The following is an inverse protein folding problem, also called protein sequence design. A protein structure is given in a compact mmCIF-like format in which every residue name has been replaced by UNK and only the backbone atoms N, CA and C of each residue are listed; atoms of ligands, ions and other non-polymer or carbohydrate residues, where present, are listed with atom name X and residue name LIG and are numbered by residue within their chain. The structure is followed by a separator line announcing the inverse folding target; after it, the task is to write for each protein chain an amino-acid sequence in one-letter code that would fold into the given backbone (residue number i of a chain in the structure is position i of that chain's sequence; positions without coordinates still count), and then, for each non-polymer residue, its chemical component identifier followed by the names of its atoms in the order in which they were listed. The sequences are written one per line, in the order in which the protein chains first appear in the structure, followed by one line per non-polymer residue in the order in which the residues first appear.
data_IF_800495958542
#
_entry.id   IF_800495958542
#
_cell.length_a   1.000
_cell.length_b   1.000
_cell.length_c   1.000
_cell.angle_alpha   90.00
_cell.angle_beta   90.00
_cell.angle_gamma   90.00
#
_symmetry.space_group_name_H-M   'P 1'
#
loop_
_entity.id
_entity.type
_entity.pdbx_description
1 polymer ?
#
# COMPACT_ATOMS: atom_id res chain seq x y z
N UNK A 1 13.81 53.93 39.44
CA UNK A 1 14.12 52.73 39.47
C UNK A 1 13.92 52.66 37.62
N UNK A 2 15.78 52.85 37.49
CA UNK A 2 16.63 52.57 37.47
C UNK A 2 16.69 50.88 38.01
N UNK A 3 17.65 50.26 37.18
CA UNK A 3 18.58 50.13 35.55
C UNK A 3 18.27 48.92 34.79
N UNK A 4 19.61 48.97 33.60
CA UNK A 4 20.28 49.75 33.15
C UNK A 4 20.80 49.03 31.58
N UNK A 5 21.54 49.76 30.62
CA UNK A 5 22.53 49.21 29.70
C UNK A 5 23.97 48.67 30.28
N UNK A 6 24.77 47.93 29.53
CA UNK A 6 25.54 48.73 29.12
C UNK A 6 25.75 48.81 27.31
N UNK A 7 26.49 49.87 27.08
CA UNK A 7 27.36 49.89 25.77
C UNK A 7 29.01 50.01 25.68
N UNK A 8 29.80 49.55 24.81
CA UNK A 8 30.85 50.07 24.41
C UNK A 8 31.13 49.95 23.19
N UNK A 9 31.85 50.33 21.58
CA UNK A 9 32.61 52.14 22.29
C UNK A 9 33.21 52.05 20.80
N UNK A 10 33.61 53.63 20.32
CA UNK A 10 33.77 54.12 19.22
C UNK A 10 35.43 54.52 19.15
N UNK A 11 36.22 54.34 17.78
CA UNK A 11 36.92 55.28 17.39
C UNK A 11 36.79 54.84 15.68
N UNK A 12 37.04 55.90 14.87
CA UNK A 12 37.98 56.78 14.88
C UNK A 12 39.07 55.81 14.06
N UNK A 13 39.59 57.27 12.62
CA UNK A 13 38.98 57.98 12.24
C UNK A 13 39.57 58.70 10.56
N UNK A 14 39.47 59.13 9.46
CA UNK A 14 40.24 60.45 8.88
C UNK A 14 41.17 60.54 8.07
N UNK A 15 41.06 60.81 6.60
CA UNK A 15 42.07 60.79 5.89
C UNK A 15 43.41 60.03 5.16
N UNK A 16 43.68 60.53 3.64
CA UNK A 16 43.32 61.60 2.74
C UNK A 16 43.75 60.60 1.37
N UNK A 17 43.27 61.40 0.05
CA UNK A 17 43.69 61.73 -1.19
C UNK A 17 45.19 60.23 -1.86
N UNK A 18 45.20 60.30 -2.47
CA UNK A 18 45.85 60.60 -4.27
C UNK A 18 45.73 59.31 -5.32
N UNK A 19 45.91 59.95 -6.54
CA UNK A 19 45.82 59.18 -7.59
C UNK A 19 47.04 59.69 -8.39
N UNK A 20 48.05 59.38 -9.28
CA UNK A 20 47.75 59.37 -10.58
C UNK A 20 48.23 58.27 -11.28
N UNK A 21 47.84 57.53 -12.88
CA UNK A 21 48.86 57.64 -13.83
C UNK A 21 49.50 55.78 -14.08
N UNK A 22 49.56 54.94 -14.61
CA UNK A 22 49.37 54.66 -15.93
C UNK A 22 49.18 53.67 -17.00
N UNK A 23 48.93 53.83 -17.97
CA UNK A 23 48.82 52.97 -19.17
C UNK A 23 48.11 51.38 -19.06
N UNK A 24 47.02 51.27 -19.44
CA UNK A 24 47.00 50.51 -20.55
C UNK A 24 47.51 49.22 -21.27
N UNK A 25 46.32 48.38 -21.16
CA UNK A 25 45.91 47.69 -22.24
C UNK A 25 44.69 47.37 -22.47
N UNK A 26 44.09 47.23 -23.34
CA UNK A 26 43.06 46.98 -23.78
C UNK A 26 42.81 45.49 -24.50
N UNK A 27 42.24 44.53 -23.99
CA UNK A 27 41.68 43.09 -24.30
C UNK A 27 39.67 43.13 -24.60
N UNK A 28 39.18 43.32 -25.91
CA UNK A 28 37.59 43.19 -25.90
C UNK A 28 36.74 41.92 -25.03
N UNK A 29 35.73 42.62 -24.63
CA UNK A 29 34.83 41.83 -23.85
C UNK A 29 34.27 40.60 -24.85
N UNK A 30 34.81 39.44 -24.99
CA UNK A 30 33.80 38.27 -26.02
C UNK A 30 34.12 37.01 -25.16
N UNK A 31 34.38 36.27 -23.94
CA UNK A 31 33.72 35.13 -23.44
C UNK A 31 33.56 35.01 -22.10
N UNK A 32 32.76 35.94 -21.60
CA UNK A 32 32.56 35.62 -19.94
C UNK A 32 30.89 36.29 -19.87
N UNK A 33 30.12 34.96 -20.61
CA UNK A 33 28.46 34.81 -19.92
C UNK A 33 28.02 33.41 -20.72
N UNK A 34 28.17 32.75 -19.94
CA UNK A 34 28.27 31.45 -20.30
C UNK A 34 28.14 30.51 -19.52
N UNK A 35 28.68 30.47 -18.62
CA UNK A 35 28.85 29.47 -17.03
C UNK A 35 28.17 30.02 -15.68
N UNK A 36 27.40 30.80 -15.92
CA UNK A 36 26.88 31.39 -14.65
C UNK A 36 25.05 31.29 -14.78
N UNK A 37 25.00 30.84 -15.42
CA UNK A 37 23.29 30.70 -15.92
C UNK A 37 22.24 29.05 -15.88
N UNK A 38 23.92 28.40 -15.43
CA UNK A 38 23.28 26.89 -15.26
C UNK A 38 23.48 25.98 -14.00
N UNK A 39 23.27 26.89 -13.08
CA UNK A 39 23.47 26.26 -11.66
C UNK A 39 22.63 26.72 -10.64
N UNK A 40 21.20 27.40 -10.62
CA UNK A 40 20.03 27.79 -10.13
C UNK A 40 19.32 26.62 -10.29
N UNK A 41 18.54 25.87 -9.44
CA UNK A 41 17.12 25.60 -9.79
C UNK A 41 16.86 23.94 -9.66
N UNK A 42 17.44 23.03 -9.36
CA UNK A 42 17.34 21.84 -8.85
C UNK A 42 17.83 21.63 -7.29
N UNK A 43 17.05 22.25 -6.67
CA UNK A 43 16.53 21.94 -5.23
C UNK A 43 16.15 20.45 -5.42
N UNK A 44 16.85 19.44 -4.18
CA UNK A 44 15.95 18.27 -4.25
C UNK A 44 14.76 18.26 -3.01
N UNK A 45 13.99 19.03 -3.55
CA UNK A 45 12.45 19.02 -3.11
C UNK A 45 12.38 17.38 -3.01
N UNK A 46 12.33 16.86 -1.74
CA UNK A 46 11.48 15.51 -1.35
C UNK A 46 9.64 16.09 -1.86
N UNK A 47 9.55 14.92 -2.61
CA UNK A 47 8.42 14.82 -3.00
C UNK A 47 6.99 15.14 -1.60
N UNK A 48 6.06 15.89 -1.90
CA UNK A 48 5.16 16.01 -0.62
C UNK A 48 4.04 15.30 -1.12
N UNK A 49 3.71 14.29 -0.46
CA UNK A 49 2.17 13.50 -0.65
C UNK A 49 1.12 14.67 -0.07
N UNK A 50 0.87 15.50 0.25
CA UNK A 50 -0.16 15.95 -0.18
C UNK A 50 -0.49 16.82 -1.21
N UNK A 51 0.82 17.22 -2.04
CA UNK A 51 0.68 17.57 -3.36
C UNK A 51 1.09 16.73 -4.43
N UNK A 52 0.56 15.50 -4.77
CA UNK A 52 0.88 14.51 -5.73
C UNK A 52 1.42 15.04 -7.11
N UNK A 53 1.22 16.24 -7.51
CA UNK A 53 1.94 16.92 -8.16
C UNK A 53 2.92 16.99 -8.49
N UNK A 54 4.05 17.01 -7.77
CA UNK A 54 5.34 16.89 -6.98
C UNK A 54 5.96 16.14 -7.18
N UNK A 55 5.75 15.04 -7.48
CA UNK A 55 6.12 13.50 -8.02
C UNK A 55 6.85 13.67 -9.43
N UNK A 56 8.07 13.12 -9.44
CA UNK A 56 8.66 13.33 -10.30
C UNK A 56 7.60 12.18 -11.72
N UNK A 57 7.46 11.06 -10.62
CA UNK A 57 6.75 10.21 -12.04
C UNK A 57 5.29 9.95 -11.71
N UNK A 58 4.05 10.25 -12.42
CA UNK A 58 2.99 10.93 -11.89
C UNK A 58 1.93 9.99 -13.41
N UNK A 59 0.98 9.08 -12.41
CA UNK A 59 0.31 8.28 -13.44
C UNK A 59 -1.13 7.98 -12.89
N UNK A 60 -1.64 8.60 -14.29
CA UNK A 60 -3.36 8.47 -14.24
C UNK A 60 -3.59 6.48 -14.59
N UNK A 61 -4.15 6.25 -13.61
CA UNK A 61 -4.75 5.21 -14.50
C UNK A 61 -6.00 4.93 -14.28
N UNK A 62 -7.23 5.16 -15.30
CA UNK A 62 -8.27 4.88 -15.46
C UNK A 62 -8.88 3.80 -16.02
N UNK A 63 -10.41 3.56 -15.94
CA UNK A 63 -10.71 2.78 -16.16
C UNK A 63 -12.13 2.63 -17.71
N UNK A 64 -12.47 2.23 -18.68
CA UNK A 64 -12.81 2.99 -20.03
C UNK A 64 -13.55 1.93 -20.39
N UNK A 65 -15.16 2.52 -20.69
CA UNK A 65 -15.63 1.47 -21.56
C UNK A 65 -15.70 2.44 -23.23
N UNK A 66 -17.19 2.42 -23.59
CA UNK A 66 -17.48 2.76 -24.77
C UNK A 66 -17.07 4.19 -25.40
N UNK A 67 -17.21 5.49 -24.26
CA UNK A 67 -16.97 6.67 -24.23
C UNK A 67 -15.62 7.09 -23.73
N UNK A 68 -14.38 6.96 -25.05
CA UNK A 68 -13.34 7.66 -24.20
C UNK A 68 -13.07 9.20 -23.86
N UNK A 69 -14.68 10.21 -24.24
CA UNK A 69 -14.33 11.46 -23.68
C UNK A 69 -14.44 10.83 -22.25
N UNK A 70 -14.66 10.63 -21.54
CA UNK A 70 -14.43 10.57 -20.01
C UNK A 70 -12.76 10.17 -19.47
N UNK A 71 -11.93 10.36 -20.46
CA UNK A 71 -10.45 10.74 -19.66
C UNK A 71 -10.37 11.82 -20.61
N UNK A 72 -10.61 12.30 -21.41
CA UNK A 72 -10.31 13.47 -21.84
C UNK A 72 -10.78 14.41 -20.65
N UNK A 73 -12.10 14.59 -20.36
CA UNK A 73 -12.67 15.20 -19.25
C UNK A 73 -12.30 15.26 -17.80
N UNK A 74 -11.85 13.92 -17.88
CA UNK A 74 -10.68 13.58 -16.40
C UNK A 74 -9.63 14.35 -16.53
N UNK A 75 -8.89 14.37 -17.33
CA UNK A 75 -7.48 15.32 -18.40
C UNK A 75 -7.47 16.88 -17.86
N UNK A 76 -8.76 16.96 -18.46
CA UNK A 76 -8.79 18.44 -18.54
C UNK A 76 -9.37 18.56 -17.25
N UNK A 77 -9.94 18.45 -15.92
CA UNK A 77 -9.89 18.87 -15.13
C UNK A 77 -8.86 18.74 -14.03
N UNK A 78 -8.25 17.51 -14.36
CA UNK A 78 -6.95 17.49 -13.31
C UNK A 78 -5.76 18.41 -13.73
N UNK A 79 -5.70 18.65 -14.63
CA UNK A 79 -5.08 19.72 -15.23
C UNK A 79 -5.44 21.71 -15.07
N UNK A 80 -6.63 21.79 -15.36
CA UNK A 80 -7.16 23.33 -15.09
C UNK A 80 -8.59 23.31 -14.07
N UNK A 81 -8.90 22.58 -13.82
CA UNK A 81 -9.76 23.04 -12.27
C UNK A 81 -9.38 22.26 -11.07
N UNK A 82 -7.99 21.75 -10.96
CA UNK A 82 -8.07 21.57 -9.55
C UNK A 82 -7.27 22.55 -9.27
N UNK A 83 -6.63 23.01 -7.59
CA UNK A 83 -6.17 24.13 -6.99
C UNK A 83 -4.97 23.56 -7.13
N UNK A 84 -4.07 22.26 -7.05
CA UNK A 84 -2.93 21.57 -7.27
C UNK A 84 -3.04 20.49 -8.77
N UNK A 85 -2.68 21.53 -9.60
CA UNK A 85 -2.73 20.48 -10.95
C UNK A 85 -1.76 19.07 -10.68
N UNK A 86 -2.66 18.34 -11.40
CA UNK A 86 -1.80 16.72 -11.77
C UNK A 86 -1.87 16.29 -13.07
N UNK A 87 -0.92 16.91 -13.60
CA UNK A 87 -0.59 16.37 -15.08
C UNK A 87 0.48 15.08 -15.16
N UNK A 88 -0.19 13.99 -15.53
CA UNK A 88 0.29 12.32 -15.44
C UNK A 88 1.53 12.40 -16.68
N UNK A 89 2.69 12.23 -16.19
CA UNK A 89 3.84 11.72 -17.25
C UNK A 89 3.47 10.56 -17.57
N UNK A 90 2.28 9.65 -17.18
CA UNK A 90 2.11 8.68 -17.29
C UNK A 90 0.30 8.11 -17.80
N UNK A 91 -0.18 7.38 -18.70
CA UNK A 91 -1.62 7.66 -18.16
C UNK A 91 -2.00 5.97 -18.91
N UNK A 92 -2.52 5.36 -17.82
CA UNK A 92 -2.68 3.66 -18.19
C UNK A 92 -4.61 3.33 -18.65
N UNK A 93 -4.65 2.79 -19.38
CA UNK A 93 -6.27 2.76 -19.70
C UNK A 93 -6.37 0.88 -19.46
N UNK A 94 -7.81 1.06 -18.54
CA UNK A 94 -8.13 -0.45 -18.24
C UNK A 94 -9.53 -0.69 -19.09
N UNK A 95 -9.53 -1.34 -19.70
CA UNK A 95 -10.66 -1.37 -20.82
C UNK A 95 -10.76 -3.06 -21.57
N UNK A 96 -11.79 -3.30 -22.11
CA UNK A 96 -12.03 -4.47 -23.09
C UNK A 96 -11.55 -4.23 -24.52
N UNK A 97 -11.54 -4.85 -25.32
CA UNK A 97 -11.03 -4.68 -26.80
C UNK A 97 -11.89 -3.83 -27.85
N UNK A 98 -13.26 -4.02 -27.37
CA UNK A 98 -13.67 -2.85 -28.04
C UNK A 98 -13.80 -0.91 -27.28
N UNK A 99 -13.38 -1.16 -26.37
CA UNK A 99 -13.23 0.12 -25.57
C UNK A 99 -11.91 0.63 -26.18
N UNK A 100 -10.80 -0.49 -25.99
CA UNK A 100 -9.38 -0.42 -26.78
C UNK A 100 -9.40 0.34 -28.28
N UNK A 101 -10.17 -0.19 -29.26
CA UNK A 101 -10.57 0.29 -30.48
C UNK A 101 -10.80 1.47 -30.47
N UNK A 102 -12.10 1.81 -29.66
CA UNK A 102 -12.35 3.14 -29.48
C UNK A 102 -11.17 4.58 -29.04
N UNK A 103 -10.69 3.60 -27.98
CA UNK A 103 -9.34 4.40 -27.18
C UNK A 103 -8.43 4.60 -28.62
N UNK A 104 -7.87 3.37 -28.95
CA UNK A 104 -7.19 4.35 -30.43
C UNK A 104 -7.64 5.11 -31.50
N UNK A 105 -8.21 5.19 -32.40
CA UNK A 105 -9.54 5.76 -32.95
C UNK A 105 -9.57 7.19 -32.70
N UNK A 106 -9.61 7.04 -31.51
CA UNK A 106 -10.34 8.77 -30.59
C UNK A 106 -9.21 9.12 -30.57
N UNK A 107 -8.42 9.07 -29.13
CA UNK A 107 -7.68 9.57 -28.46
C UNK A 107 -6.40 9.82 -29.36
N UNK A 108 -5.84 8.52 -29.58
CA UNK A 108 -4.40 8.48 -30.40
C UNK A 108 -4.06 8.39 -31.69
N UNK A 109 -5.11 8.15 -32.62
CA UNK A 109 -4.98 8.08 -34.54
C UNK A 109 -5.06 9.66 -34.75
N UNK A 110 -3.80 9.65 -35.82
CA UNK A 110 -3.69 11.29 -36.01
C UNK A 110 -4.67 11.58 -36.75
N UNK A 111 -6.11 10.99 -37.74
CA UNK A 111 -7.02 11.82 -37.74
C UNK A 111 -8.17 12.04 -36.88
N UNK A 112 -7.91 11.99 -35.63
CA UNK A 112 -8.87 12.32 -34.93
C UNK A 112 -8.13 12.84 -33.39
N UNK A 113 -7.05 12.28 -33.05
CA UNK A 113 -6.22 12.60 -31.80
C UNK A 113 -6.63 13.36 -30.68
N UNK A 114 -7.87 13.28 -30.08
CA UNK A 114 -8.43 14.10 -29.56
C UNK A 114 -7.68 14.21 -28.20
N UNK A 115 -6.13 13.50 -27.27
CA UNK A 115 -5.73 13.94 -26.85
C UNK A 115 -4.54 15.09 -27.17
N UNK A 116 -3.95 14.79 -28.24
CA UNK A 116 -3.25 16.22 -28.79
C UNK A 116 -4.11 17.06 -29.02
N UNK A 117 -5.44 17.72 -29.63
CA UNK A 117 -6.37 18.19 -28.97
C UNK A 117 -6.00 19.10 -28.05
N UNK A 118 -6.09 18.32 -26.84
CA UNK A 118 -6.08 18.58 -25.56
C UNK A 118 -5.35 19.05 -25.04
N UNK A 119 -4.16 18.75 -25.36
CA UNK A 119 -2.83 18.96 -25.05
C UNK A 119 -2.32 20.42 -26.12
N UNK A 120 -2.53 20.27 -27.55
CA UNK A 120 -2.62 21.84 -27.76
C UNK A 120 -3.45 22.90 -27.79
N UNK A 121 -4.93 23.14 -27.40
CA UNK A 121 -5.88 24.10 -26.83
C UNK A 121 -5.67 24.37 -25.38
N UNK A 122 -5.03 23.79 -24.64
CA UNK A 122 -4.85 24.03 -23.50
C UNK A 122 -3.20 24.14 -22.89
N UNK A 123 -2.52 23.98 -23.80
CA UNK A 123 -1.07 23.95 -23.19
C UNK A 123 -0.51 23.24 -22.40
N UNK A 124 -0.57 21.68 -22.09
CA UNK A 124 0.03 20.77 -21.75
C UNK A 124 0.89 19.70 -22.15
N UNK A 125 2.32 20.23 -22.58
CA UNK A 125 3.00 19.44 -23.22
C UNK A 125 3.05 18.33 -22.97
N UNK A 126 3.40 17.52 -23.65
CA UNK A 126 3.68 15.69 -23.23
C UNK A 126 2.45 15.11 -22.85
N UNK A 127 0.68 15.27 -22.76
CA UNK A 127 0.23 15.05 -22.58
C UNK A 127 -0.42 13.68 -23.43
N UNK A 128 0.00 14.03 -24.93
CA UNK A 128 -0.31 13.04 -25.56
C UNK A 128 0.30 11.53 -26.02
N UNK A 129 1.55 12.13 -25.77
CA UNK A 129 2.64 11.15 -25.24
C UNK A 129 2.73 10.30 -23.88
N UNK A 130 1.73 10.80 -23.09
CA UNK A 130 1.69 9.92 -21.84
C UNK A 130 0.94 8.92 -21.81
N UNK A 131 0.10 8.79 -23.23
CA UNK A 131 -1.00 7.25 -23.49
C UNK A 131 -0.48 6.89 -25.01
N UNK A 132 0.58 6.13 -24.58
CA UNK A 132 1.31 5.24 -25.83
C UNK A 132 0.27 3.98 -25.66
N UNK A 133 0.05 3.39 -26.97
CA UNK A 133 -0.72 2.39 -27.57
C UNK A 133 -0.59 0.92 -26.21
N UNK A 134 0.64 0.52 -26.20
CA UNK A 134 0.71 -0.16 -25.01
C UNK A 134 0.61 0.19 -23.09
N UNK A 135 -0.18 1.24 -23.31
CA UNK A 135 -0.64 1.20 -21.66
C UNK A 135 -1.80 1.64 -22.25
N UNK A 136 -2.29 0.90 -23.12
CA UNK A 136 -4.23 0.53 -22.92
C UNK A 136 -4.51 -0.69 -22.65
N UNK A 137 -4.18 -1.51 -21.57
CA UNK A 137 -4.45 -3.05 -20.82
C UNK A 137 -5.89 -3.62 -21.02
N UNK A 138 -5.89 -4.14 -22.74
CA UNK A 138 -6.71 -4.84 -22.50
C UNK A 138 -6.93 -6.34 -21.87
N UNK A 139 -8.20 -5.97 -21.14
CA UNK A 139 -8.59 -7.55 -20.45
C UNK A 139 -8.46 -8.60 -21.46
N UNK A 140 -7.66 -9.92 -21.08
CA UNK A 140 -7.89 -11.18 -21.15
C UNK A 140 -8.44 -11.94 -20.02
N UNK A 141 -9.47 -12.83 -20.41
CA UNK A 141 -10.15 -13.75 -19.88
C UNK A 141 -9.03 -15.01 -19.74
N UNK A 142 -9.53 -16.07 -18.98
CA UNK A 142 -8.83 -17.60 -18.76
C UNK A 142 -8.22 -18.11 -19.75
N UNK A 143 -8.63 -17.88 -21.08
CA UNK A 143 -7.75 -18.57 -21.93
C UNK A 143 -6.78 -17.83 -22.45
N UNK A 144 -6.63 -16.67 -21.99
CA UNK A 144 -5.34 -15.26 -22.44
C UNK A 144 -5.99 -15.01 -24.13
N UNK A 145 -7.61 -15.37 -24.08
CA UNK A 145 -8.34 -14.43 -25.12
C UNK A 145 -8.82 -12.50 -24.28
N UNK A 146 -8.42 -11.98 -25.97
CA UNK A 146 -8.94 -10.12 -24.93
C UNK A 146 -10.48 -10.38 -25.17
N UNK A 147 -11.42 -9.84 -23.98
CA UNK A 147 -12.56 -9.52 -23.80
C UNK A 147 -13.20 -8.88 -24.68
N UNK A 148 -14.37 -9.09 -25.30
CA UNK A 148 -15.13 -7.75 -26.60
C UNK A 148 -15.75 -7.59 -25.21
N UNK A 149 -16.31 -7.84 -24.41
CA UNK A 149 -16.87 -7.32 -23.14
C UNK A 149 -17.00 -8.47 -21.88
N UNK A 150 -17.65 -7.77 -20.68
CA UNK A 150 -17.06 -8.25 -19.26
C UNK A 150 -18.78 -8.85 -18.99
N UNK A 151 -19.15 -10.17 -18.92
CA UNK A 151 -20.44 -10.78 -19.23
C UNK A 151 -20.60 -11.88 -18.09
N UNK A 152 -19.14 -12.32 -17.94
CA UNK A 152 -19.86 -13.64 -16.71
C UNK A 152 -18.59 -13.34 -15.64
N UNK A 153 -18.83 -14.47 -14.12
CA UNK A 153 -17.92 -13.84 -13.17
C UNK A 153 -16.10 -14.04 -13.33
N UNK A 154 -15.65 -15.53 -14.52
CA UNK A 154 -15.02 -15.46 -14.64
C UNK A 154 -14.00 -14.14 -15.35
N UNK A 155 -14.83 -13.61 -16.54
CA UNK A 155 -14.54 -12.01 -17.34
C UNK A 155 -14.05 -11.58 -15.73
N UNK A 156 -14.93 -11.16 -14.48
CA UNK A 156 -14.91 -9.65 -13.87
C UNK A 156 -13.84 -10.43 -13.08
N UNK A 157 -13.74 -11.84 -12.65
CA UNK A 157 -12.16 -11.87 -11.76
C UNK A 157 -11.15 -11.49 -12.34
N UNK A 158 -11.05 -11.87 -14.05
CA UNK A 158 -9.57 -11.65 -14.73
C UNK A 158 -9.49 -10.13 -14.68
N UNK A 159 -10.62 -9.32 -14.59
CA UNK A 159 -10.80 -8.02 -14.59
C UNK A 159 -10.10 -7.51 -13.24
N UNK A 160 -10.60 -8.35 -12.08
CA UNK A 160 -10.17 -7.77 -11.18
C UNK A 160 -8.84 -8.02 -10.83
N UNK A 161 -8.48 -9.05 -11.26
CA UNK A 161 -7.12 -9.37 -11.10
C UNK A 161 -5.73 -8.66 -12.05
N UNK A 162 -6.32 -8.27 -13.46
CA UNK A 162 -5.55 -7.45 -13.88
C UNK A 162 -5.37 -5.78 -13.52
N UNK A 163 -6.55 -5.60 -12.60
CA UNK A 163 -6.64 -4.13 -11.81
C UNK A 163 -5.68 -4.23 -10.87
N UNK A 164 -5.37 -5.13 -9.93
CA UNK A 164 -4.68 -5.51 -8.38
C UNK A 164 -3.41 -5.57 -9.17
N UNK A 165 -3.01 -6.44 -10.06
CA UNK A 165 -1.52 -6.21 -10.27
C UNK A 165 -1.07 -4.80 -10.87
N UNK A 166 -1.65 -4.21 -11.77
CA UNK A 166 -1.48 -2.97 -12.25
C UNK A 166 -1.42 -1.57 -11.17
N UNK A 167 -2.06 -1.85 -10.27
CA UNK A 167 -1.89 -0.96 -9.05
C UNK A 167 -1.33 -1.31 -8.05
N UNK A 168 -1.09 -2.58 -7.14
CA UNK A 168 -0.09 -2.86 -7.03
C UNK A 168 1.21 -2.54 -7.33
N UNK A 169 1.64 -2.76 -8.61
CA UNK A 169 2.78 -2.82 -9.22
C UNK A 169 3.21 -1.00 -9.59
N UNK A 170 2.02 -0.73 -9.78
CA UNK A 170 2.58 1.39 -9.52
C UNK A 170 2.74 1.75 -7.91
N UNK A 171 2.08 1.03 -7.32
CA UNK A 171 2.66 1.69 -5.77
C UNK A 171 3.78 0.69 -4.89
N UNK A 172 4.22 0.28 -5.78
CA UNK A 172 5.72 -0.30 -5.10
C UNK A 172 6.79 0.98 -5.72
N UNK A 173 6.45 1.69 -6.65
CA UNK A 173 7.19 2.85 -7.04
C UNK A 173 7.47 3.95 -6.22
N UNK A 174 8.21 4.00 -5.42
CA UNK A 174 7.92 5.49 -4.05
C UNK A 174 8.08 6.77 -4.72
N UNK A 175 8.55 7.06 -6.03
CA UNK A 175 9.25 8.44 -6.58
C UNK A 175 7.42 8.85 -7.74
N UNK A 176 7.01 7.60 -7.10
CA UNK A 176 5.25 7.68 -8.30
C UNK A 176 4.23 8.24 -7.60
N UNK A 177 3.43 9.27 -7.64
CA UNK A 177 2.16 9.07 -7.60
C UNK A 177 1.14 9.08 -8.39
N UNK A 178 0.05 8.29 -7.91
CA UNK A 178 -1.11 7.91 -8.88
C UNK A 178 -2.12 8.04 -8.45
N UNK A 179 -2.56 8.72 -9.80
CA UNK A 179 -4.14 9.33 -9.20
C UNK A 179 -5.18 8.11 -10.31
N UNK A 180 -6.46 7.62 -9.81
CA UNK A 180 -6.92 6.58 -10.28
C UNK A 180 -8.31 7.61 -10.70
N UNK A 181 -8.99 7.35 -11.68
CA UNK A 181 -10.08 7.55 -12.38
C UNK A 181 -11.31 6.72 -12.56
N UNK A 182 -12.77 6.61 -11.81
CA UNK A 182 -13.74 5.04 -12.06
C UNK A 182 -14.77 5.84 -12.46
N UNK A 183 -14.48 6.73 -13.63
CA UNK A 183 -15.56 7.36 -14.13
C UNK A 183 -16.39 6.53 -15.55
N UNK A 184 -15.34 5.64 -15.71
CA UNK A 184 -15.45 4.81 -17.16
C UNK A 184 -15.48 3.30 -17.28
N UNK A 185 -15.65 2.64 -18.14
CA UNK A 185 -16.11 1.55 -18.01
C UNK A 185 -17.33 0.61 -17.37
N UNK A 186 -17.49 -0.53 -16.97
CA UNK A 186 -18.61 -1.36 -16.52
C UNK A 186 -18.42 -0.97 -14.71
N UNK A 187 -19.90 -1.07 -14.24
CA UNK A 187 -19.64 0.00 -12.88
C UNK A 187 -18.89 -1.21 -12.02
N UNK A 188 -18.67 -2.10 -12.09
CA UNK A 188 -17.87 -3.08 -11.48
C UNK A 188 -16.03 -3.01 -11.83
N UNK A 189 -15.68 -2.48 -12.89
CA UNK A 189 -14.50 -1.87 -13.30
C UNK A 189 -14.37 -0.81 -12.03
N UNK A 190 -14.98 0.38 -11.99
CA UNK A 190 -14.75 1.03 -11.05
C UNK A 190 -14.39 0.90 -9.48
N UNK A 191 -15.40 0.13 -8.93
CA UNK A 191 -15.69 -0.71 -7.76
C UNK A 191 -14.38 -1.10 -7.59
N UNK A 192 -13.70 -2.16 -8.63
CA UNK A 192 -12.56 -2.99 -8.51
C UNK A 192 -11.15 -2.00 -8.64
N UNK A 193 -11.56 -1.08 -9.36
CA UNK A 193 -9.88 -0.10 -8.96
C UNK A 193 -10.30 0.98 -7.83
N UNK A 194 -11.62 0.99 -7.39
CA UNK A 194 -11.57 1.73 -6.43
C UNK A 194 -11.48 0.65 -5.07
N UNK A 195 -11.35 -0.28 -5.04
CA UNK A 195 -11.06 -1.05 -4.08
C UNK A 195 -9.31 -1.45 -4.19
N UNK A 196 -8.77 -1.99 -5.36
CA UNK A 196 -7.36 -2.12 -5.16
C UNK A 196 -6.64 -0.61 -4.87
N UNK A 197 -6.76 0.76 -4.83
CA UNK A 197 -6.22 1.66 -4.57
C UNK A 197 -6.79 1.84 -2.72
N UNK A 198 -7.49 0.92 -2.42
CA UNK A 198 -7.68 1.28 -0.97
C UNK A 198 -6.68 0.08 -0.12
N UNK A 199 -6.68 -1.24 -1.19
CA UNK A 199 -5.54 -2.21 -0.51
C UNK A 199 -4.03 -1.81 -0.59
N UNK A 200 -3.94 -1.28 -1.55
CA UNK A 200 -2.42 -0.74 -2.26
C UNK A 200 -1.93 0.83 -2.12
N UNK A 201 -3.11 1.73 -2.09
CA UNK A 201 -2.91 2.78 -2.35
C UNK A 201 -1.80 3.37 -1.04
N UNK A 202 -1.09 4.55 -1.68
CA UNK A 202 -0.21 5.45 -0.08
C UNK A 202 -0.87 6.83 0.32
N UNK A 203 0.09 7.69 0.69
CA UNK A 203 -0.02 8.88 1.08
C UNK A 203 -0.42 9.78 -0.19
N UNK A 204 0.35 9.62 -1.15
CA UNK A 204 0.21 10.33 -2.61
C UNK A 204 -0.60 10.19 -3.04
N UNK A 205 -1.28 9.29 -3.33
CA UNK A 205 -2.41 8.41 -4.47
C UNK A 205 -3.54 9.29 -3.42
N UNK A 206 -4.36 9.36 -5.34
CA UNK A 206 -5.64 10.00 -5.46
C UNK A 206 -6.55 9.13 -6.00
N UNK A 207 -7.69 9.13 -5.69
CA UNK A 207 -8.98 8.51 -6.34
C UNK A 207 -10.52 9.52 -6.57
N UNK A 208 -10.66 9.81 -7.61
CA UNK A 208 -11.43 10.44 -8.29
C UNK A 208 -12.21 9.75 -9.44
N UNK A 209 -13.60 10.66 -9.66
CA UNK A 209 -14.94 10.48 -10.65
C UNK A 209 -15.09 11.87 -11.42
N UNK A 210 -14.84 12.00 -12.56
CA UNK A 210 -15.58 13.54 -13.27
C UNK A 210 -17.03 13.19 -13.35
N UNK A 211 -17.84 14.77 -12.83
CA UNK A 211 -19.22 14.77 -13.67
C UNK A 211 -18.95 16.03 -14.61
N UNK A 212 -20.17 15.75 -15.36
CA UNK A 212 -20.09 16.46 -16.32
C UNK A 212 -21.63 16.61 -16.75
N UNK A 213 -21.54 18.01 -16.74
CA UNK A 213 -23.11 18.85 -16.74
C UNK A 213 -23.94 18.45 -18.13
N UNK A 214 -24.99 17.66 -18.36
CA UNK A 214 -26.17 17.51 -19.07
C UNK A 214 -26.19 19.02 -19.97
N UNK A 215 -26.24 18.84 -21.17
CA UNK A 215 -26.44 18.01 -22.51
C UNK A 215 -25.06 17.04 -22.81
N UNK A 216 -23.93 17.91 -22.83
CA UNK A 216 -22.69 17.38 -22.86
C UNK A 216 -22.31 15.82 -22.21
N UNK A 217 -22.58 15.47 -21.20
CA UNK A 217 -22.81 14.12 -20.73
C UNK A 217 -23.15 12.95 -21.61
N UNK A 218 -22.14 12.50 -22.01
CA UNK A 218 -22.20 11.13 -23.27
C UNK A 218 -22.48 11.95 -24.66
N UNK A 219 -22.24 13.28 -24.69
CA UNK A 219 -22.16 13.69 -26.25
C UNK A 219 -20.71 13.99 -27.31
N UNK A 220 -21.44 12.33 -28.24
CA UNK A 220 -20.22 12.01 -28.86
C UNK A 220 -19.24 13.10 -29.22
N UNK A 221 -19.41 14.38 -29.82
CA UNK A 221 -18.73 15.54 -30.14
C UNK A 221 -17.86 16.34 -28.94
N UNK A 222 -18.24 15.90 -27.60
CA UNK A 222 -17.72 17.00 -26.59
C UNK A 222 -16.61 15.63 -25.24
N UNK A 223 -15.40 16.17 -25.97
CA UNK A 223 -14.47 15.61 -25.31
C UNK A 223 -13.98 16.47 -24.46
N UNK A 224 -14.09 17.73 -23.91
CA UNK A 224 -13.31 18.62 -22.92
C UNK A 224 -13.95 19.93 -23.65
N UNK A 225 -13.87 21.25 -22.65
CA UNK A 225 -14.50 22.13 -23.05
C UNK A 225 -13.38 22.49 -23.76
N UNK A 226 -13.48 23.24 -25.04
CA UNK A 226 -12.59 23.98 -25.68
C UNK A 226 -12.27 25.21 -25.42
N UNK A 227 -10.92 25.64 -25.86
CA UNK A 227 -10.23 26.71 -25.46
C UNK A 227 -11.34 28.26 -26.11
N UNK A 228 -11.66 27.75 -27.29
CA UNK A 228 -12.39 28.71 -27.74
C UNK A 228 -14.28 28.06 -27.78
N UNK A 229 -14.81 28.67 -27.23
CA UNK A 229 -16.95 28.29 -27.24
C UNK A 229 -17.13 27.72 -28.60
N UNK A 230 -17.88 26.32 -28.60
CA UNK A 230 -18.50 26.07 -29.86
C UNK A 230 -20.08 25.37 -29.41
N UNK A 231 -20.68 25.58 -30.55
CA UNK A 231 -22.03 25.37 -30.71
C UNK A 231 -22.10 24.14 -30.92
N UNK A 232 -22.92 22.90 -30.28
CA UNK A 232 -23.24 21.28 -30.40
C UNK A 232 -24.68 21.63 -30.32
N UNK A 233 -25.14 20.49 -31.10
CA UNK A 233 -26.26 19.77 -31.35
C UNK A 233 -26.72 18.76 -30.42
N UNK A 234 -27.58 19.14 -29.26
CA UNK A 234 -28.17 18.05 -27.91
C UNK A 234 -28.67 16.98 -28.59
N UNK A 235 -29.11 15.71 -27.89
CA UNK A 235 -30.00 14.46 -27.82
C UNK A 235 -31.50 15.23 -28.88
N UNK A 236 -31.94 16.32 -28.73
CA UNK A 236 -33.12 16.72 -29.28
C UNK A 236 -32.96 18.16 -30.35
N UNK A 237 -31.82 17.85 -31.11
CA UNK A 237 -30.94 18.74 -32.01
C UNK A 237 -31.29 20.34 -31.31
N UNK A 238 -31.34 20.47 -30.21
CA UNK A 238 -30.93 21.72 -30.00
C UNK A 238 -29.54 22.28 -29.91
N UNK A 239 -29.46 23.77 -30.50
CA UNK A 239 -28.12 24.29 -30.29
C UNK A 239 -28.24 24.72 -28.69
N UNK A 240 -26.58 24.36 -28.18
CA UNK A 240 -25.64 24.29 -26.86
C UNK A 240 -24.68 24.66 -27.53
N UNK A 241 -24.13 25.83 -26.51
CA UNK A 241 -22.90 26.18 -26.08
C UNK A 241 -21.81 25.75 -25.64
N UNK A 242 -20.81 25.30 -25.73
CA UNK A 242 -19.71 24.02 -24.64
C UNK A 242 -19.29 25.64 -23.35
N UNK A 243 -19.14 26.69 -23.66
CA UNK A 243 -19.03 27.90 -22.69
C UNK A 243 -20.21 27.37 -21.41
N UNK A 244 -21.41 26.36 -22.08
CA UNK A 244 -21.93 26.24 -20.64
C UNK A 244 -21.81 24.85 -20.03
N UNK A 245 -20.49 24.10 -20.45
CA UNK A 245 -20.26 23.03 -19.91
C UNK A 245 -19.83 22.91 -18.79
N UNK A 246 -20.32 22.84 -17.85
CA UNK A 246 -19.39 22.57 -16.04
C UNK A 246 -18.71 20.97 -15.92
N UNK A 247 -17.86 20.95 -15.21
CA UNK A 247 -16.99 19.71 -15.47
C UNK A 247 -16.31 19.89 -13.88
N UNK A 248 -16.59 18.85 -13.22
CA UNK A 248 -16.54 18.84 -11.90
C UNK A 248 -15.56 17.64 -11.64
N UNK A 249 -14.39 17.59 -11.39
CA UNK A 249 -13.58 16.26 -10.54
C UNK A 249 -14.04 15.90 -8.97
N UNK A 250 -15.14 14.75 -8.65
CA UNK A 250 -15.11 15.09 -7.11
C UNK A 250 -13.81 13.65 -6.78
N UNK A 251 -13.00 14.40 -5.72
CA UNK A 251 -12.18 13.69 -4.96
C UNK A 251 -13.22 12.83 -4.43
N UNK A 252 -13.03 11.04 -4.13
CA UNK A 252 -13.33 10.28 -3.39
C UNK A 252 -12.73 9.87 -2.32
N UNK A 253 -12.76 9.82 -1.09
CA UNK A 253 -11.86 9.81 0.13
C UNK A 253 -12.02 8.38 0.39
N UNK A 254 -10.80 7.43 0.28
CA UNK A 254 -10.33 6.30 0.50
C UNK A 254 -9.87 5.62 2.03
N UNK A 255 -10.47 4.39 1.75
CA UNK A 255 -9.53 3.71 3.45
C UNK A 255 -8.21 3.14 3.24
N UNK A 256 -6.95 3.81 3.57
CA UNK A 256 -5.65 3.23 3.26
C UNK A 256 -5.30 2.00 4.33
N UNK A 257 -5.36 0.80 3.49
CA UNK A 257 -5.30 -0.57 4.08
C UNK A 257 -3.88 -1.16 4.46
N UNK A 258 -2.74 -0.19 3.30
CA UNK A 258 -1.68 -0.56 2.80
C UNK A 258 -0.37 -0.74 4.05
N UNK A 259 -0.89 -0.02 4.60
CA UNK A 259 0.48 0.55 5.47
C UNK A 259 0.02 -0.74 7.42
N UNK A 260 -1.09 -1.75 7.02
CA UNK A 260 -1.68 -2.73 7.96
C UNK A 260 -1.24 -3.83 6.99
N UNK A 261 -1.34 -4.05 5.90
CA UNK A 261 -0.95 -5.27 4.98
C UNK A 261 0.59 -5.69 5.20
N UNK A 262 1.24 -7.10 5.00
CA UNK A 262 2.17 -7.86 5.50
C UNK A 262 2.64 -7.54 4.41
N UNK A 263 3.81 -7.88 3.87
CA UNK A 263 4.77 -7.46 2.87
C UNK A 263 4.67 -8.65 1.77
N UNK A 264 4.36 -9.32 2.29
CA UNK A 264 4.54 -10.50 0.58
C UNK A 264 3.48 -10.28 0.33
N UNK A 265 1.84 -9.73 1.14
CA UNK A 265 0.87 -9.30 -0.09
C UNK A 265 0.82 -8.17 -0.84
N UNK A 266 1.82 -7.11 -0.30
CA UNK A 266 2.23 -5.90 -1.42
C UNK A 266 2.67 -6.38 -2.27
N UNK A 267 4.15 -7.29 -2.32
CA UNK A 267 5.19 -7.05 -2.62
C UNK A 267 5.08 -8.31 -3.77
N UNK A 268 4.05 -9.59 -3.44
CA UNK A 268 4.06 -10.54 -4.13
C UNK A 268 2.61 -10.49 -5.78
N UNK A 269 2.28 -11.41 -6.38
CA UNK A 269 1.65 -11.91 -7.71
C UNK A 269 0.38 -12.40 -7.39
N UNK A 270 -0.02 -12.18 -6.34
CA UNK A 270 -1.32 -13.07 -5.42
C UNK A 270 -2.78 -12.13 -6.72
N UNK A 271 -3.58 -13.20 -6.98
CA UNK A 271 -4.76 -12.97 -7.52
C UNK A 271 -5.90 -11.86 -6.80
N UNK A 272 -7.02 -10.92 -7.16
CA UNK A 272 -7.66 -10.21 -6.52
C UNK A 272 -8.08 -11.30 -5.23
N UNK A 273 -9.06 -12.19 -5.64
CA UNK A 273 -9.58 -12.84 -4.60
C UNK A 273 -8.16 -13.25 -3.38
N UNK A 274 -7.53 -14.02 -3.49
CA UNK A 274 -6.73 -14.40 -2.12
C UNK A 274 -6.18 -13.16 -1.82
N UNK A 275 -5.82 -12.01 -2.58
CA UNK A 275 -5.59 -10.83 -2.01
C UNK A 275 -6.41 -10.53 -1.10
N UNK A 276 -7.73 -9.91 -1.39
CA UNK A 276 -8.69 -10.04 -0.54
C UNK A 276 -8.91 -11.30 0.71
N UNK A 277 -9.07 -12.31 0.58
CA UNK A 277 -8.50 -13.26 1.85
C UNK A 277 -7.50 -13.29 2.64
N UNK A 278 -6.12 -12.78 2.20
CA UNK A 278 -5.39 -12.76 3.13
C UNK A 278 -5.37 -11.27 3.67
N UNK A 279 -6.07 -10.18 3.12
CA UNK A 279 -6.12 -9.23 3.81
C UNK A 279 -7.54 -9.40 5.43
N UNK A 280 -8.23 -10.37 4.76
CA UNK A 280 -9.39 -10.25 5.81
C UNK A 280 -8.66 -11.06 7.13
N UNK A 281 -7.75 -12.08 6.88
CA UNK A 281 -7.56 -12.77 8.01
C UNK A 281 -6.53 -11.59 8.80
N UNK A 282 -5.78 -11.06 8.50
CA UNK A 282 -5.00 -9.87 8.91
C UNK A 282 -6.25 -9.16 9.96
N UNK A 283 -7.20 -8.35 9.01
CA UNK A 283 -8.49 -7.75 10.33
C UNK A 283 -9.48 -8.45 11.61
N UNK A 284 -9.29 -9.92 10.94
CA UNK A 284 -10.02 -10.88 11.90
C UNK A 284 -9.89 -10.86 13.01
N UNK A 285 -10.42 -11.06 13.97
CA UNK A 285 -10.47 -11.33 15.46
C UNK A 285 -9.02 -12.44 15.39
N UNK A 286 -8.41 -12.54 16.50
CA UNK A 286 -7.45 -13.21 16.57
C UNK A 286 -8.63 -14.36 17.46
N UNK A 287 -8.14 -15.60 17.12
CA UNK A 287 -9.10 -16.81 18.04
C UNK A 287 -7.68 -17.98 17.67
N UNK A 288 -7.43 -18.57 18.90
CA UNK A 288 -6.74 -19.64 18.76
C UNK A 288 -7.08 -20.85 19.64
N UNK A 289 -7.57 -21.94 18.92
CA UNK A 289 -7.95 -23.08 19.42
C UNK A 289 -7.11 -24.18 20.20
N UNK A 290 -7.64 -24.56 21.35
CA UNK A 290 -6.06 -25.53 21.43
C UNK A 290 -7.02 -27.10 21.64
N UNK A 291 -6.59 -27.99 20.88
CA UNK A 291 -7.22 -29.04 20.94
C UNK A 291 -6.32 -30.22 21.30
N UNK A 292 -6.39 -30.93 22.84
CA UNK A 292 -5.36 -31.63 23.26
C UNK A 292 -5.92 -32.87 22.68
N UNK A 293 -6.74 -33.71 21.94
CA UNK A 293 -7.51 -34.41 21.49
C UNK A 293 -6.23 -35.12 20.09
N UNK A 294 -5.95 -33.88 19.53
CA UNK A 294 -5.38 -34.09 18.46
C UNK A 294 -4.08 -33.48 18.59
N UNK A 295 -3.91 -33.30 20.02
CA UNK A 295 -2.60 -32.38 19.90
C UNK A 295 -1.91 -30.88 19.14
N UNK A 296 -3.14 -30.24 18.74
CA UNK A 296 -3.51 -29.22 17.00
C UNK A 296 -3.75 -27.56 17.85
N UNK A 297 -3.50 -27.00 16.89
CA UNK A 297 -4.29 -25.87 17.35
C UNK A 297 -5.16 -25.31 16.16
N UNK A 298 -6.14 -24.17 16.25
CA UNK A 298 -6.51 -23.65 15.21
C UNK A 298 -6.42 -22.52 14.91
N UNK A 299 -5.67 -21.92 14.03
CA UNK A 299 -5.25 -20.31 14.66
C UNK A 299 -6.67 -19.18 12.90
N UNK A 300 -7.46 -18.72 13.54
CA UNK A 300 -8.21 -18.28 12.72
C UNK A 300 -8.76 -19.49 11.15
N UNK A 301 -9.14 -20.88 11.81
CA UNK A 301 -9.36 -21.53 11.32
C UNK A 301 -8.17 -22.43 10.46
N UNK A 302 -7.05 -22.20 10.72
CA UNK A 302 -5.99 -22.92 10.25
C UNK A 302 -5.11 -23.92 11.23
N UNK A 303 -5.49 -25.40 10.51
CA UNK A 303 -5.17 -26.14 11.70
C UNK A 303 -3.14 -26.13 11.61
N UNK A 304 -2.90 -25.87 13.09
CA UNK A 304 -1.43 -26.25 13.46
C UNK A 304 -1.12 -27.56 14.06
N UNK A 305 -0.88 -28.33 13.19
CA UNK A 305 -0.53 -29.82 14.02
C UNK A 305 0.84 -29.80 14.79
N UNK A 306 0.88 -30.27 15.94
CA UNK A 306 2.16 -29.89 16.83
C UNK A 306 2.40 -31.30 17.37
N UNK A 307 3.93 -31.60 17.91
CA UNK A 307 4.12 -32.55 18.70
C UNK A 307 3.73 -32.29 20.03
N UNK A 308 3.54 -33.64 20.82
CA UNK A 308 2.52 -33.38 21.86
C UNK A 308 3.19 -32.43 22.82
N UNK A 309 4.68 -32.90 22.87
CA UNK A 309 5.38 -31.69 23.97
C UNK A 309 5.40 -30.64 23.65
N UNK A 310 5.67 -30.43 22.54
CA UNK A 310 5.27 -28.69 21.92
C UNK A 310 4.26 -28.13 22.40
N UNK A 311 3.14 -28.89 22.02
CA UNK A 311 1.59 -28.41 22.17
C UNK A 311 1.46 -28.37 23.96
N UNK A 312 1.75 -29.42 24.90
CA UNK A 312 2.35 -29.26 26.21
C UNK A 312 2.08 -27.24 26.50
N UNK A 313 3.56 -27.03 26.19
CA UNK A 313 4.29 -25.85 26.24
C UNK A 313 3.41 -25.03 25.65
N UNK A 314 2.32 -24.78 24.79
CA UNK A 314 1.66 -23.97 24.31
C UNK A 314 0.41 -24.23 25.22
N UNK A 315 -0.40 -25.14 24.72
CA UNK A 315 -0.92 -24.97 26.19
C UNK A 315 -1.38 -24.30 27.63
N UNK A 316 -0.01 -24.39 28.42
CA UNK A 316 0.88 -24.55 29.62
C UNK A 316 0.60 -22.73 29.38
N UNK A 317 1.18 -22.19 28.48
CA UNK A 317 1.63 -20.88 28.17
C UNK A 317 -0.01 -20.21 28.09
N UNK A 318 -1.01 -20.80 27.23
CA UNK A 318 -2.24 -20.20 27.31
C UNK A 318 -2.81 -20.33 28.10
N UNK A 319 -3.07 -21.86 29.24
CA UNK A 319 -3.66 -21.56 30.36
C UNK A 319 -3.10 -20.77 31.45
N UNK A 320 -1.94 -20.30 31.46
CA UNK A 320 -1.42 -19.01 32.44
C UNK A 320 -2.16 -17.60 31.90
N UNK A 321 -1.87 -17.37 31.12
CA UNK A 321 -2.60 -16.42 30.63
C UNK A 321 -4.28 -16.47 30.81
N UNK A 322 -4.71 -16.87 30.35
CA UNK A 322 -5.82 -17.30 31.08
C UNK A 322 -6.49 -17.07 32.68
N UNK A 323 -5.71 -17.93 33.10
CA UNK A 323 -5.98 -17.97 34.59
C UNK A 323 -5.04 -17.11 35.80
N UNK A 324 -4.01 -16.38 34.86
CA UNK A 324 -3.26 -14.87 35.62
C UNK A 324 -3.00 -14.16 34.99
N UNK A 325 -3.60 -13.32 33.34
CA UNK A 325 -3.19 -12.57 32.65
C UNK A 325 -1.98 -12.07 31.93
N UNK A 326 -2.00 -11.19 31.64
CA UNK A 326 -0.44 -11.10 30.66
C UNK A 326 0.59 -10.71 31.05
N UNK A 327 0.71 -10.51 32.88
CA UNK A 327 1.86 -9.82 32.94
C UNK A 327 2.22 -11.37 33.76
N UNK A 328 1.30 -11.62 35.00
CA UNK A 328 1.76 -12.70 36.00
C UNK A 328 1.69 -14.06 35.43
N UNK A 329 0.84 -14.10 33.99
CA UNK A 329 0.36 -15.73 33.33
C UNK A 329 2.14 -16.01 32.32
N UNK A 330 2.68 -14.97 32.18
CA UNK A 330 4.14 -14.41 31.47
C UNK A 330 5.13 -15.66 31.88
N UNK A 331 5.76 -16.94 31.42
CA UNK A 331 6.89 -17.78 31.74
C UNK A 331 7.85 -17.37 32.37
N UNK A 332 8.91 -17.22 33.50
CA UNK A 332 10.27 -17.22 33.79
C UNK A 332 10.57 -18.34 33.84
N UNK A 333 11.76 -18.90 33.56
CA UNK A 333 12.22 -20.08 33.29
C UNK A 333 12.80 -20.07 34.49
N UNK A 334 13.43 -19.52 35.34
CA UNK A 334 14.25 -19.61 36.75
C UNK A 334 13.39 -19.37 37.88
N UNK A 335 11.85 -19.05 37.84
CA UNK A 335 10.94 -18.88 39.05
C UNK A 335 9.80 -20.06 38.74
N UNK A 336 9.16 -20.33 38.14
CA UNK A 336 7.68 -20.70 37.59
C UNK A 336 8.02 -22.51 37.44
N UNK A 337 7.27 -22.93 38.27
CA UNK A 337 6.98 -24.03 38.33
C UNK A 337 6.19 -24.82 37.11
N UNK A 338 6.96 -26.23 36.99
CA UNK A 338 6.31 -27.15 35.42
C UNK A 338 5.59 -28.15 35.81
N UNK A 339 5.24 -28.18 37.02
CA UNK A 339 4.05 -28.98 37.22
C UNK A 339 3.23 -28.77 36.08
N UNK A 340 2.68 -27.46 35.80
CA UNK A 340 2.04 -27.09 34.91
C UNK A 340 1.99 -27.27 33.55
N UNK A 341 3.09 -27.64 33.15
CA UNK A 341 3.58 -28.27 32.02
C UNK A 341 3.35 -30.00 31.98
N UNK A 342 3.44 -30.40 32.89
CA UNK A 342 3.15 -31.67 33.11
C UNK A 342 1.49 -32.34 32.82
N UNK A 343 1.00 -31.24 33.82
CA UNK A 343 -0.70 -31.34 34.02
C UNK A 343 -1.16 -30.68 32.54
N UNK A 344 -0.91 -30.35 31.25
CA UNK A 344 -0.92 -30.32 29.97
C UNK A 344 -0.79 -31.25 28.94
N UNK A 345 0.42 -31.64 29.69
CA UNK A 345 0.88 -33.01 28.93
C UNK A 345 0.01 -34.28 29.07
N UNK A 346 -0.38 -33.94 30.57
CA UNK A 346 -1.37 -35.30 31.02
C UNK A 346 -2.70 -35.21 29.98
N UNK A 347 -3.30 -33.90 30.11
CA UNK A 347 -4.40 -34.68 29.50
C UNK A 347 -4.55 -34.35 27.78
N UNK A 348 -3.51 -34.78 27.13
CA UNK A 348 -3.32 -34.77 25.76
C UNK A 348 -3.66 -36.28 25.59
N UNK A 349 -4.91 -36.44 24.87
CA UNK A 349 -5.54 -37.90 24.38
C UNK A 349 -4.12 -38.61 23.10
N UNK A 350 -3.96 -39.87 24.12
CA UNK A 350 -3.07 -41.12 23.46
C UNK A 350 -1.62 -40.65 23.99
N UNK A 351 -1.39 -39.82 24.77
CA UNK A 351 -0.42 -40.03 25.60
C UNK A 351 -0.36 -41.04 27.00
N UNK A 352 0.64 -42.46 26.99
CA UNK A 352 0.48 -42.96 27.42
C UNK A 352 1.14 -42.93 29.31
N UNK A 353 0.72 -43.56 30.20
CA UNK A 353 1.44 -43.68 30.82
C UNK A 353 2.83 -43.45 31.75
N UNK A 354 3.18 -44.31 30.58
CA UNK A 354 4.63 -44.91 30.88
C UNK A 354 5.65 -43.63 29.99
N UNK A 355 5.01 -42.73 28.85
CA UNK A 355 5.37 -41.31 28.55
C UNK A 355 5.47 -40.51 29.19
N UNK A 356 4.50 -39.69 30.04
CA UNK A 356 4.73 -39.08 31.32
C UNK A 356 5.18 -39.29 32.28
N UNK A 357 5.52 -40.44 32.90
CA UNK A 357 6.79 -41.29 33.73
C UNK A 357 8.02 -41.30 33.15
N UNK A 358 8.12 -41.34 31.64
CA UNK A 358 9.80 -40.84 31.37
C UNK A 358 9.85 -39.25 31.10
N UNK A 359 9.28 -38.73 30.70
CA UNK A 359 9.18 -37.01 30.28
C UNK A 359 9.40 -36.84 31.48
N UNK A 360 8.55 -36.98 33.03
CA UNK A 360 8.94 -36.75 34.40
C UNK A 360 10.36 -37.01 35.00
N UNK A 361 10.28 -38.46 34.17
CA UNK A 361 11.85 -38.70 34.70
C UNK A 361 13.05 -37.82 34.02
N UNK A 362 12.33 -37.48 32.72
CA UNK A 362 13.47 -36.94 31.98
C UNK A 362 13.91 -35.37 32.68
N UNK A 363 12.59 -34.68 32.88
CA UNK A 363 12.77 -32.95 33.58
C UNK A 363 13.65 -33.46 34.72
N UNK A 364 13.22 -34.67 35.48
CA UNK A 364 14.22 -34.68 36.70
C UNK A 364 15.41 -34.85 36.98
N UNK A 365 15.68 -35.36 36.03
CA UNK A 365 17.44 -35.93 35.34
C UNK A 365 18.26 -35.08 35.14
N UNK A 366 17.73 -34.00 34.15
CA UNK A 366 17.89 -32.56 33.90
C UNK A 366 18.30 -31.39 35.01
N UNK A 367 16.97 -31.95 36.01
CA UNK A 367 16.85 -31.55 37.26
C UNK A 367 18.35 -32.05 38.51
N UNK A 368 18.94 -32.97 37.82
CA UNK A 368 19.93 -33.62 38.89
C UNK A 368 21.62 -33.78 38.24
N UNK A 369 21.67 -32.84 37.03
CA UNK A 369 22.85 -31.85 36.50
C UNK A 369 23.43 -30.72 37.66
N UNK A 370 24.92 -30.42 37.30
CA UNK A 370 25.41 -29.58 37.90
C UNK A 370 25.06 -28.18 37.32
N UNK A 371 24.39 -27.89 36.65
CA UNK A 371 23.54 -26.44 36.23
C UNK A 371 22.13 -26.92 35.76
N UNK A 372 21.29 -27.39 36.63
CA UNK A 372 19.89 -27.74 36.76
C UNK A 372 19.08 -26.52 36.03
N UNK A 373 19.38 -25.07 36.25
CA UNK A 373 18.67 -24.62 35.46
C UNK A 373 18.52 -23.98 33.99
N UNK A 374 20.09 -24.67 33.47
CA UNK A 374 20.56 -24.46 32.29
C UNK A 374 19.62 -25.20 31.56
N UNK A 375 20.03 -26.78 31.88
CA UNK A 375 19.55 -27.88 31.27
C UNK A 375 17.81 -27.91 31.08
N UNK A 376 17.34 -27.08 32.16
CA UNK A 376 15.69 -26.83 31.50
C UNK A 376 15.33 -25.81 30.52
N UNK A 377 15.87 -24.65 30.73
CA UNK A 377 15.58 -23.51 29.72
C UNK A 377 16.54 -24.02 28.66
N UNK A 378 16.84 -24.98 27.96
CA UNK A 378 17.37 -25.08 27.43
C UNK A 378 16.39 -26.34 26.61
N UNK A 379 15.78 -26.83 27.45
CA UNK A 379 14.52 -28.09 26.82
C UNK A 379 13.61 -26.77 26.16
N UNK A 380 12.99 -26.48 27.32
CA UNK A 380 11.82 -25.26 26.54
C UNK A 380 12.08 -24.48 26.10
N UNK A 381 13.68 -23.93 25.51
CA UNK A 381 13.71 -23.18 24.16
C UNK A 381 13.41 -23.69 23.58
N UNK A 382 14.04 -24.90 23.01
CA UNK A 382 14.44 -25.90 22.25
C UNK A 382 12.67 -25.92 21.55
N UNK A 383 11.75 -26.11 22.38
CA UNK A 383 10.11 -26.36 22.11
C UNK A 383 9.70 -25.28 21.49
N UNK A 384 10.16 -24.16 22.18
CA UNK A 384 9.43 -22.53 21.94
C UNK A 384 10.39 -22.06 20.48
N UNK A 385 11.25 -22.46 20.34
CA UNK A 385 12.04 -22.05 18.52
C UNK A 385 11.35 -23.52 17.55
N UNK A 386 10.85 -24.59 18.19
CA UNK A 386 10.04 -25.60 17.47
C UNK A 386 8.23 -24.75 17.00
N UNK A 387 8.15 -24.32 17.97
CA UNK A 387 6.41 -23.63 18.17
C UNK A 387 7.03 -22.48 17.26
N UNK A 388 7.50 -21.57 17.66
CA UNK A 388 7.61 -20.61 16.47
C UNK A 388 8.53 -20.40 15.02
N UNK A 389 8.73 -21.60 14.80
CA UNK A 389 9.05 -22.06 13.46
C UNK A 389 7.59 -22.81 13.09
N UNK A 390 7.03 -23.49 13.47
CA UNK A 390 5.63 -24.25 13.33
C UNK A 390 4.89 -23.45 12.82
N UNK A 391 4.94 -21.69 13.59
CA UNK A 391 3.44 -21.03 13.18
C UNK A 391 4.05 -20.29 12.06
N UNK A 392 5.40 -20.17 12.27
CA UNK A 392 5.59 -19.45 10.92
C UNK A 392 5.48 -20.38 9.73
N UNK A 393 5.71 -21.37 9.78
CA UNK A 393 5.80 -22.60 8.19
C UNK A 393 4.02 -22.77 8.49
N UNK A 394 3.02 -22.73 9.23
CA UNK A 394 1.52 -23.01 8.95
C UNK A 394 0.68 -21.43 8.82
N UNK A 395 1.20 -20.60 9.14
CA UNK A 395 0.13 -19.65 9.55
C UNK A 395 0.90 -18.52 8.79
N UNK A 396 2.50 -18.45 8.15
CA UNK A 396 2.99 -17.42 7.03
C UNK A 396 3.52 -15.99 7.89
N UNK A 397 2.70 -14.93 7.16
CA UNK A 397 2.47 -13.43 8.59
C UNK A 397 1.75 -13.45 9.41
N UNK A 398 1.06 -14.41 9.46
CA UNK A 398 -0.08 -14.34 10.61
C UNK A 398 0.10 -15.13 11.86
N UNK A 399 2.10 -15.89 11.93
CA UNK A 399 2.37 -16.90 12.06
C UNK A 399 3.13 -15.81 13.89
N UNK A 400 3.18 -14.87 13.52
CA UNK A 400 4.06 -14.10 14.58
C UNK A 400 2.85 -13.03 15.50
N UNK A 401 1.65 -13.48 14.97
CA UNK A 401 0.61 -13.15 16.02
C UNK A 401 0.05 -14.02 16.99
N UNK A 402 0.56 -15.65 16.77
CA UNK A 402 0.34 -16.79 17.43
C UNK A 402 1.22 -17.30 18.16
N UNK A 403 2.85 -16.95 17.43
CA UNK A 403 3.83 -17.46 18.17
C UNK A 403 4.59 -16.56 19.45
N UNK A 404 4.73 -17.67 20.93
CA UNK A 404 4.82 -16.74 22.04
C UNK A 404 6.10 -15.83 22.05
N UNK A 405 6.10 -14.86 22.15
CA UNK A 405 7.18 -13.55 22.44
C UNK A 405 8.19 -13.81 23.88
N UNK A 406 9.08 -13.36 23.55
CA UNK A 406 10.24 -13.42 24.62
C UNK A 406 10.14 -12.08 24.78
N UNK A 407 10.08 -11.43 26.24
CA UNK A 407 10.99 -9.89 26.45
C UNK A 407 11.49 -10.15 27.45
N UNK A 408 12.22 -9.05 27.69
CA UNK A 408 13.32 -8.92 28.85
C UNK A 408 14.93 -8.97 28.52
N UNK A 409 15.61 -8.55 29.35
CA UNK A 409 17.30 -8.50 29.04
C UNK A 409 17.74 -10.26 29.45
N UNK A 410 18.52 -10.55 28.99
CA UNK A 410 19.39 -11.75 30.02
C UNK A 410 19.63 -12.29 30.83
N UNK A 411 19.14 -12.93 31.64
CA UNK A 411 18.75 -13.40 33.06
C UNK A 411 17.44 -12.88 33.75
N UNK A 412 16.19 -12.11 33.16
CA UNK A 412 15.46 -11.61 33.39
C UNK A 412 14.34 -10.98 32.06
N UNK A 413 14.92 -12.70 31.25
CA UNK A 413 13.62 -12.62 30.03
C UNK A 413 12.26 -13.41 30.44
N UNK A 414 11.37 -12.81 30.23
CA UNK A 414 9.70 -13.98 30.52
C UNK A 414 9.25 -14.21 29.07
N UNK A 415 8.53 -15.35 29.06
CA UNK A 415 8.22 -15.85 27.76
C UNK A 415 6.47 -15.79 27.97
N UNK A 416 5.25 -14.85 26.82
CA UNK A 416 4.29 -14.71 26.94
C UNK A 416 3.63 -14.58 25.86
N UNK A 417 2.58 -15.02 25.42
CA UNK A 417 1.93 -14.97 23.94
C UNK A 417 1.14 -13.62 24.45
N UNK A 418 1.18 -13.24 23.11
CA UNK A 418 1.08 -11.81 23.20
C UNK A 418 -0.83 -11.53 22.37
N UNK A 419 -1.40 -12.71 23.19
CA UNK A 419 -3.22 -12.81 23.42
C UNK A 419 -3.28 -12.34 24.69
N UNK A 420 -5.02 -11.92 24.18
CA UNK A 420 -5.95 -11.89 25.25
C UNK A 420 -6.58 -12.90 25.63
N UNK A 421 -7.16 -13.58 27.08
CA UNK A 421 -7.66 -14.54 27.30
C UNK A 421 -9.02 -14.64 26.50
N UNK A 422 -9.54 -14.07 26.13
CA UNK A 422 -10.63 -14.26 25.48
C UNK A 422 -10.43 -15.13 23.91
N UNK A 423 -9.10 -14.44 23.44
CA UNK A 423 -8.62 -14.93 22.13
C UNK A 423 -8.53 -16.51 22.05
N UNK A 424 -8.81 -17.28 23.35
CA UNK A 424 -8.42 -18.40 23.67
C UNK A 424 -9.29 -19.11 24.02
N UNK A 425 -9.40 -20.53 22.88
CA UNK A 425 -9.94 -21.74 23.47
C UNK A 425 -9.88 -23.16 23.54
N UNK A 426 -10.34 -24.17 24.23
CA UNK A 426 -9.33 -24.86 25.00
C UNK A 426 -10.51 -26.44 24.49
N UNK A 427 -10.12 -27.22 23.56
CA UNK A 427 -11.13 -28.55 23.42
C UNK A 427 -10.39 -30.05 24.22
N UNK A 428 -11.25 -30.19 25.13
CA UNK A 428 -10.36 -31.17 25.76
C UNK A 428 -11.19 -32.97 25.71
#
# INVERSE_FOLDING_TARGET
MSAREPSWGLAGSVFTRCSPDAGSYELSPRSLDRQQVFLEGQVNTIPDPQVPGSFPRRILVATMGLAPQVLTETLFCLVKRSEAPFVPTEIHVITTQEGAHRARLTLIDPAVAKLKALELEHDIPGLSTGLPVENIHVIAGSGGQFLDDIDCAEDNSATADLITELVRKFAQDPDCAMHVSIAGGRKTMGFLLGYAISLFGRHQDRLSHVLVSRPFQEHPNFFFPPAVPVVLHDRQNRPVSTSDANLILADIPFVRLRGHLPRPLLDGDNSYSETVKQAQLVFAAREMVLDSSRSMLTCQGIEVPLPPQTFALMAWLARRLVENGPEEGALRWDRDDWSGYMLEYERIRGVRPEQIARLGRRLRKELSSRNVLEDRENFFHEHLSRLRRKMSDSLGELGHRYAPATRGFRGNSRVELLLQPDELTFLD
#
